data_IF_706308408070
#
_entry.id   IF_706308408070
#
_cell.length_a   1.000
_cell.length_b   1.000
_cell.length_c   1.000
_cell.angle_alpha   90.00
_cell.angle_beta   90.00
_cell.angle_gamma   90.00
#
_symmetry.space_group_name_H-M   'P 1'
#
loop_
_entity.id
_entity.type
_entity.pdbx_description
1 polymer ?
#
# COMPACT_ATOMS: atom_id res chain seq x y z
N UNK A 1 -10.82 -14.10 16.56
CA UNK A 1 -9.23 -14.06 16.18
C UNK A 1 -9.48 -12.99 15.01
N UNK A 2 -8.86 -12.04 14.53
CA UNK A 2 -9.02 -10.90 13.34
C UNK A 2 -8.04 -11.37 12.23
N UNK A 3 -7.67 -11.29 11.33
CA UNK A 3 -7.38 -11.56 10.19
C UNK A 3 -6.31 -10.67 10.31
N UNK A 4 -4.88 -11.28 10.70
CA UNK A 4 -3.69 -10.54 10.30
C UNK A 4 -2.94 -10.69 8.87
N UNK A 5 -3.81 -10.57 8.55
CA UNK A 5 -3.48 -10.84 6.18
C UNK A 5 -4.21 -9.18 5.44
N UNK A 6 -4.09 -8.62 6.56
CA UNK A 6 -3.95 -7.91 5.65
C UNK A 6 -2.15 -6.98 4.47
N UNK A 7 -2.15 -7.56 3.41
CA UNK A 7 -1.10 -6.93 2.93
C UNK A 7 -0.14 -6.04 2.79
N UNK A 8 -0.73 -4.65 3.55
CA UNK A 8 -0.20 -3.63 4.16
C UNK A 8 0.33 -4.30 5.68
N UNK A 9 -0.65 -4.84 6.07
CA UNK A 9 0.07 -5.62 7.88
C UNK A 9 1.45 -6.37 7.66
N UNK A 10 1.15 -7.44 6.72
CA UNK A 10 2.32 -8.08 6.07
C UNK A 10 3.75 -7.37 5.66
N UNK A 11 3.23 -6.11 4.57
CA UNK A 11 4.42 -5.54 4.12
C UNK A 11 4.43 -4.84 5.28
N UNK A 12 4.47 -4.15 6.07
CA UNK A 12 4.97 -3.30 7.36
C UNK A 12 5.90 -4.54 8.09
N UNK A 13 5.12 -5.34 8.41
CA UNK A 13 6.13 -6.48 9.75
C UNK A 13 7.44 -7.12 8.74
N UNK A 14 7.26 -7.16 7.59
CA UNK A 14 8.46 -7.86 6.84
C UNK A 14 9.57 -6.64 6.67
N UNK A 15 9.09 -5.12 6.71
CA UNK A 15 9.66 -4.08 6.44
C UNK A 15 10.66 -3.59 7.94
N UNK A 16 9.97 -3.93 8.64
CA UNK A 16 10.57 -3.46 9.92
C UNK A 16 11.11 -4.62 10.37
N UNK A 17 11.13 -6.33 9.98
CA UNK A 17 12.27 -7.45 10.47
C UNK A 17 13.18 -7.19 9.33
N UNK A 18 13.58 -6.59 8.43
CA UNK A 18 14.51 -6.43 7.97
C UNK A 18 15.23 -5.01 7.91
N UNK A 19 15.16 -4.08 8.82
CA UNK A 19 15.14 -3.35 9.06
C UNK A 19 16.11 -3.80 10.30
N UNK A 20 15.24 -4.38 11.25
CA UNK A 20 16.03 -5.50 12.37
C UNK A 20 16.98 -6.00 12.26
N UNK A 21 16.91 -6.75 10.92
CA UNK A 21 18.01 -7.71 10.89
C UNK A 21 19.82 -6.91 10.37
N UNK A 22 19.37 -5.66 10.44
CA UNK A 22 20.79 -4.90 9.58
C UNK A 22 21.30 -4.30 10.76
N UNK A 23 20.70 -3.81 11.97
CA UNK A 23 20.24 -3.32 13.44
C UNK A 23 21.65 -4.06 14.30
N UNK A 24 22.68 -3.62 14.90
CA UNK A 24 23.58 -3.82 16.36
C UNK A 24 22.54 -3.79 17.59
N UNK A 25 22.90 -4.16 18.38
CA UNK A 25 22.46 -4.49 19.92
C UNK A 25 21.90 -3.31 20.40
N UNK A 26 22.37 -2.02 20.05
CA UNK A 26 22.46 -0.49 20.74
C UNK A 26 22.07 0.50 19.53
N UNK A 27 21.27 0.30 18.26
CA UNK A 27 21.65 1.27 17.20
C UNK A 27 21.57 2.88 17.81
N UNK A 28 21.93 3.96 16.74
CA UNK A 28 21.80 5.12 16.80
C UNK A 28 20.91 5.33 16.04
N UNK A 29 20.10 6.73 16.44
CA UNK A 29 18.64 7.11 15.55
C UNK A 29 19.40 7.01 13.84
N UNK A 30 20.17 7.34 13.72
CA UNK A 30 21.03 7.50 12.39
C UNK A 30 21.26 6.20 11.43
N UNK A 31 21.81 5.28 12.31
CA UNK A 31 21.36 4.09 11.59
C UNK A 31 20.36 3.36 11.88
N UNK A 32 19.49 3.53 12.54
CA UNK A 32 17.93 2.84 12.53
C UNK A 32 17.20 3.91 10.67
N UNK A 33 17.33 4.84 10.48
CA UNK A 33 17.02 5.64 9.25
C UNK A 33 17.75 5.49 8.34
N UNK A 34 19.05 4.93 8.28
CA UNK A 34 19.97 4.45 7.32
C UNK A 34 19.67 3.14 6.80
N UNK A 35 19.13 2.19 7.79
CA UNK A 35 18.82 1.08 7.34
C UNK A 35 17.32 0.75 6.78
N UNK A 36 16.68 1.76 7.71
CA UNK A 36 15.03 2.18 6.66
C UNK A 36 15.19 2.64 5.24
N UNK A 37 16.30 3.36 5.06
CA UNK A 37 16.53 3.51 3.60
C UNK A 37 17.23 2.70 2.89
N UNK A 38 18.07 1.91 3.44
CA UNK A 38 18.36 1.29 3.04
C UNK A 38 17.85 -0.53 2.27
N UNK A 39 16.40 -0.52 3.43
CA UNK A 39 15.23 -1.26 3.01
C UNK A 39 14.82 -0.79 1.76
N UNK A 40 14.44 0.43 1.67
CA UNK A 40 14.19 1.56 0.19
C UNK A 40 14.34 1.32 -0.61
N UNK A 41 15.98 1.15 -0.78
CA UNK A 41 16.72 0.38 -2.50
C UNK A 41 16.62 -0.66 -2.70
N UNK A 42 15.96 -2.12 -1.83
CA UNK A 42 16.22 -2.95 -1.96
C UNK A 42 14.77 -3.34 -2.77
N UNK A 43 13.79 -2.41 -3.09
CA UNK A 43 12.41 -2.64 -3.37
C UNK A 43 12.41 -2.45 -4.98
N UNK A 44 11.71 -2.97 -5.75
CA UNK A 44 11.86 -2.22 -7.12
C UNK A 44 11.89 -0.71 -7.33
N UNK A 45 12.59 -0.04 -8.18
CA UNK A 45 13.15 1.18 -8.95
C UNK A 45 11.42 1.96 -8.92
N UNK A 46 10.28 1.37 -9.48
CA UNK A 46 9.13 2.07 -9.87
C UNK A 46 8.42 2.25 -7.85
N UNK A 47 9.35 1.54 -6.63
CA UNK A 47 8.08 1.84 -5.24
C UNK A 47 9.15 2.89 -4.18
N UNK A 48 10.40 2.84 -4.98
CA UNK A 48 11.70 3.33 -3.76
C UNK A 48 11.31 4.64 -3.45
N UNK A 49 10.66 5.35 -4.10
CA UNK A 49 10.54 6.80 -3.80
C UNK A 49 8.97 6.89 -2.82
N UNK A 50 8.40 6.01 -3.14
CA UNK A 50 7.28 5.84 -2.09
C UNK A 50 7.60 5.15 -0.79
N UNK A 51 8.60 4.89 -0.85
CA UNK A 51 9.04 3.96 0.35
C UNK A 51 9.80 5.21 1.01
N UNK A 52 10.67 5.79 0.68
CA UNK A 52 11.07 7.01 1.32
C UNK A 52 10.44 7.52 1.68
N UNK A 53 9.14 8.09 1.14
CA UNK A 53 8.15 8.80 1.65
C UNK A 53 7.74 8.10 2.87
N UNK A 54 7.34 7.13 2.93
CA UNK A 54 6.77 6.59 4.20
C UNK A 54 7.41 6.45 5.45
N UNK A 55 9.03 6.19 5.13
CA UNK A 55 10.08 6.04 6.00
C UNK A 55 9.86 7.67 6.43
N UNK A 56 10.59 9.07 6.00
CA UNK A 56 9.97 9.88 6.32
C UNK A 56 8.95 10.17 7.10
N UNK A 57 7.51 9.83 6.75
CA UNK A 57 6.22 9.91 7.51
C UNK A 57 6.64 8.88 9.02
N UNK A 58 6.68 8.33 8.84
CA UNK A 58 7.12 7.39 10.36
C UNK A 58 8.22 7.30 11.19
N UNK A 59 9.69 7.82 10.43
CA UNK A 59 10.44 7.18 11.18
C UNK A 59 10.93 7.92 12.73
N UNK A 60 10.14 8.94 12.74
CA UNK A 60 9.89 9.57 14.24
C UNK A 60 9.22 8.66 15.16
N UNK A 61 7.97 7.53 14.69
CA UNK A 61 7.60 7.05 15.57
C UNK A 61 8.14 5.67 15.26
N UNK A 62 8.88 5.35 14.58
CA UNK A 62 9.55 4.13 14.24
C UNK A 62 10.90 3.67 14.87
N UNK A 63 11.51 4.87 14.85
CA UNK A 63 12.99 4.94 15.49
C UNK A 63 12.72 4.59 17.00
N UNK A 64 12.40 5.05 17.47
CA UNK A 64 12.13 5.02 19.33
C UNK A 64 11.97 3.77 19.81
N UNK A 65 11.11 2.98 19.06
CA UNK A 65 10.22 1.67 18.95
C UNK A 65 11.33 0.93 18.76
N UNK A 66 11.77 0.85 18.00
CA UNK A 66 13.10 0.10 17.56
C UNK A 66 13.90 0.00 18.58
N UNK A 67 14.44 1.53 19.33
CA UNK A 67 15.49 1.52 20.52
C UNK A 67 14.92 0.54 21.55
N UNK A 68 13.31 0.48 21.89
CA UNK A 68 12.54 -0.35 22.94
C UNK A 68 12.84 -1.50 23.04
N UNK A 69 13.17 -1.96 21.59
CA UNK A 69 13.22 -3.84 21.44
C UNK A 69 11.86 -4.55 20.67
N UNK A 70 10.56 -3.12 20.36
CA UNK A 70 9.48 -3.71 20.11
C UNK A 70 9.34 -4.62 18.92
N UNK A 71 8.28 -5.75 18.86
CA UNK A 71 8.57 -6.36 17.41
C UNK A 71 7.33 -5.87 16.77
N UNK A 72 7.77 -6.33 15.24
CA UNK A 72 7.40 -6.01 13.66
C UNK A 72 5.65 -5.59 14.59
N UNK A 73 5.24 -7.00 14.76
CA UNK A 73 3.33 -6.75 14.67
C UNK A 73 3.30 -5.60 16.23
N UNK A 74 4.26 -5.16 16.63
CA UNK A 74 3.35 -4.65 17.98
C UNK A 74 3.42 -3.01 17.11
N UNK A 75 5.03 -2.79 16.79
CA UNK A 75 5.34 -1.51 15.43
C UNK A 75 4.60 -1.04 15.05
N UNK A 76 4.13 -2.12 13.70
CA UNK A 76 2.92 -2.29 12.63
C UNK A 76 1.71 -2.17 13.44
N UNK A 77 0.97 -2.58 14.53
CA UNK A 77 -0.01 -2.21 15.21
C UNK A 77 -0.29 -0.96 15.64
N UNK A 78 0.83 -0.32 16.33
CA UNK A 78 0.91 1.12 16.97
C UNK A 78 0.66 2.71 15.47
N UNK A 79 1.15 1.78 14.62
CA UNK A 79 0.96 2.84 13.77
C UNK A 79 0.02 2.56 12.82
N UNK A 80 -0.60 1.70 12.81
CA UNK A 80 -2.28 1.55 12.43
C UNK A 80 -2.05 0.42 11.02
N UNK A 81 -0.65 0.20 10.89
CA UNK A 81 -0.74 -0.71 9.15
C UNK A 81 -1.29 -1.98 9.44
N UNK A 82 -1.19 -2.40 11.07
CA UNK A 82 -1.86 -3.79 11.45
C UNK A 82 -3.14 -3.40 12.30
N UNK A 83 -4.56 -3.65 11.71
CA UNK A 83 -5.49 -3.54 12.75
C UNK A 83 -6.05 -5.23 12.53
N UNK A 84 -6.64 -5.15 14.02
CA UNK A 84 -7.77 -6.38 14.20
C UNK A 84 -8.88 -6.45 13.45
N UNK A 85 -9.24 -5.03 12.87
CA UNK A 85 -10.35 -4.70 12.20
C UNK A 85 -10.26 -3.94 10.92
N UNK A 86 -11.60 -4.88 9.74
CA UNK A 86 -11.57 -4.18 8.34
C UNK A 86 -12.36 -2.40 8.95
N UNK A 87 -11.46 -1.56 8.56
CA UNK A 87 -11.51 -0.32 9.02
C UNK A 87 -12.00 0.26 7.66
N UNK A 88 -13.51 -0.43 7.34
CA UNK A 88 -14.45 0.25 6.52
C UNK A 88 -14.25 2.14 6.73
N UNK A 89 -13.32 2.70 5.88
CA UNK A 89 -13.52 3.87 6.25
C UNK A 89 -14.96 4.81 6.43
N UNK A 90 -15.20 5.05 7.54
CA UNK A 90 -15.90 5.16 8.78
C UNK A 90 -16.38 6.78 7.85
N UNK A 91 -16.73 7.28 6.93
CA UNK A 91 -17.32 8.24 6.26
C UNK A 91 -18.74 8.48 7.50
N UNK A 92 -18.27 9.44 8.72
CA UNK A 92 -18.99 10.43 9.39
C UNK A 92 -19.69 10.80 8.77
N UNK A 93 -20.69 10.60 8.33
CA UNK A 93 -22.20 10.83 7.96
C UNK A 93 -23.01 11.24 8.65
N UNK A 94 -23.14 12.03 9.96
CA UNK A 94 -24.20 12.29 10.52
C UNK A 94 -25.36 12.43 9.47
N UNK A 95 -26.02 12.16 9.17
CA UNK A 95 -27.72 12.60 8.90
C UNK A 95 -29.22 11.58 8.53
N UNK A 96 -29.55 11.13 9.24
CA UNK A 96 -30.67 9.98 8.72
C UNK A 96 -31.44 11.32 7.56
N UNK A 97 -31.47 10.93 6.41
CA UNK A 97 -32.55 10.85 5.70
C UNK A 97 -33.60 9.80 4.78
N UNK A 98 -34.48 9.81 4.59
CA UNK A 98 -34.33 8.60 3.42
C UNK A 98 -34.38 8.58 2.02
N UNK A 99 -33.87 7.02 1.72
CA UNK A 99 -33.62 6.62 0.08
C UNK A 99 -34.82 7.56 -0.69
N UNK A 100 -34.78 8.84 -1.18
CA UNK A 100 -35.29 9.79 -2.02
C UNK A 100 -34.70 9.19 -3.22
N UNK A 101 -35.56 8.39 -4.28
CA UNK A 101 -34.66 8.30 -5.31
C UNK A 101 -34.53 9.66 -6.26
N UNK A 102 -34.69 10.54 -5.74
CA UNK A 102 -34.47 11.99 -6.72
C UNK A 102 -33.03 12.64 -5.97
N UNK A 103 -32.59 12.05 -4.95
CA UNK A 103 -31.19 13.63 -4.37
C UNK A 103 -30.11 13.62 -5.72
N UNK A 104 -29.92 15.29 -5.90
CA UNK A 104 -28.97 15.63 -6.71
C UNK A 104 -27.24 14.96 -6.38
N UNK A 105 -27.53 14.01 -5.65
CA UNK A 105 -25.97 13.12 -5.35
C UNK A 105 -26.52 12.17 -6.22
N UNK A 106 -27.52 11.10 -6.05
CA UNK A 106 -27.90 10.27 -7.26
C UNK A 106 -28.26 10.48 -8.52
N UNK A 107 -28.14 11.31 -9.10
CA UNK A 107 -28.31 12.10 -10.43
C UNK A 107 -26.40 12.12 -10.83
N UNK A 108 -25.71 12.99 -9.67
CA UNK A 108 -24.55 13.15 -10.20
C UNK A 108 -23.51 11.97 -9.83
N UNK A 109 -23.97 10.70 -8.97
CA UNK A 109 -23.38 9.70 -8.94
C UNK A 109 -23.30 8.99 -10.16
N UNK A 110 -25.17 8.32 -11.19
CA UNK A 110 -25.25 8.37 -12.11
C UNK A 110 -24.11 8.51 -13.11
N UNK A 111 -24.54 10.23 -13.50
CA UNK A 111 -23.64 10.78 -14.33
C UNK A 111 -22.13 10.31 -14.53
N UNK A 112 -21.65 10.34 -13.07
CA UNK A 112 -20.24 10.20 -13.15
C UNK A 112 -20.18 8.86 -13.75
N UNK A 113 -21.03 7.85 -13.15
CA UNK A 113 -20.84 6.23 -13.41
C UNK A 113 -20.81 6.33 -14.80
N UNK A 114 -21.77 6.73 -15.80
CA UNK A 114 -21.61 6.71 -17.04
C UNK A 114 -21.22 7.19 -17.76
N UNK A 115 -19.89 8.17 -17.45
CA UNK A 115 -18.66 8.69 -17.98
C UNK A 115 -18.02 8.01 -17.86
N UNK A 116 -17.74 7.61 -16.49
CA UNK A 116 -16.61 6.34 -16.47
C UNK A 116 -17.12 5.28 -17.20
N UNK A 117 -18.02 4.73 -17.50
CA UNK A 117 -18.54 3.47 -18.18
C UNK A 117 -18.46 4.03 -19.88
N UNK A 118 -18.47 5.17 -20.26
CA UNK A 118 -18.45 5.44 -21.65
C UNK A 118 -16.53 6.01 -21.65
N UNK A 119 -15.66 6.11 -20.77
CA UNK A 119 -14.62 5.98 -20.86
C UNK A 119 -13.63 4.64 -20.80
N UNK A 120 -14.20 4.01 -19.91
CA UNK A 120 -13.54 2.92 -20.23
C UNK A 120 -14.25 1.81 -21.77
N UNK A 121 -15.24 2.39 -22.00
CA UNK A 121 -15.74 1.97 -23.49
C UNK A 121 -14.91 2.18 -24.50
N UNK A 122 -14.45 3.85 -24.50
CA UNK A 122 -13.39 4.37 -25.37
C UNK A 122 -12.01 3.98 -24.96
N UNK A 123 -11.57 3.34 -24.02
CA UNK A 123 -9.91 3.19 -23.33
C UNK A 123 -9.77 1.76 -22.78
N UNK A 124 -10.81 0.94 -23.17
CA UNK A 124 -10.87 -0.51 -22.52
C UNK A 124 -11.00 -1.46 -23.14
N UNK A 125 -10.59 -1.78 -24.76
CA UNK A 125 -10.02 -3.39 -25.32
C UNK A 125 -9.11 -3.96 -24.16
N UNK A 126 -9.54 -5.24 -23.91
CA UNK A 126 -8.73 -6.29 -23.46
C UNK A 126 -6.95 -5.97 -23.99
N UNK A 127 -6.67 -5.67 -25.23
CA UNK A 127 -5.33 -5.41 -25.96
C UNK A 127 -4.68 -4.50 -25.36
N UNK A 128 -5.55 -2.91 -25.03
CA UNK A 128 -4.86 -1.93 -24.51
C UNK A 128 -4.19 -1.96 -22.85
N UNK A 129 -5.25 -2.83 -22.07
CA UNK A 129 -4.99 -2.94 -20.66
C UNK A 129 -3.83 -4.05 -20.60
N UNK A 130 -3.47 -5.29 -21.67
CA UNK A 130 -2.52 -5.79 -21.69
C UNK A 130 -1.56 -5.47 -22.10
N UNK A 131 -1.84 -4.40 -23.20
CA UNK A 131 -0.16 -3.76 -23.34
C UNK A 131 0.25 -2.92 -22.15
N UNK A 132 -0.48 -2.34 -21.63
CA UNK A 132 0.17 -0.97 -19.94
C UNK A 132 0.37 -2.26 -19.18
N UNK A 133 -0.32 -3.53 -18.94
CA UNK A 133 0.22 -4.42 -17.66
C UNK A 133 1.81 -5.45 -18.07
N UNK A 134 1.46 -5.21 -19.62
CA UNK A 134 3.08 -5.36 -20.27
C UNK A 134 3.98 -4.75 -20.07
N UNK A 135 4.04 -3.43 -20.24
CA UNK A 135 4.85 -2.40 -19.84
C UNK A 135 5.50 -2.70 -18.44
N UNK A 136 4.52 -2.73 -17.53
CA UNK A 136 4.93 -2.62 -15.92
C UNK A 136 5.64 -3.94 -16.08
N UNK A 137 5.48 -5.30 -16.36
CA UNK A 137 6.39 -6.17 -16.44
C UNK A 137 7.45 -6.48 -17.13
N UNK A 138 8.48 -5.63 -17.73
CA UNK A 138 9.37 -5.21 -18.06
C UNK A 138 10.13 -4.18 -17.21
N UNK A 139 9.42 -3.41 -15.98
CA UNK A 139 10.27 -3.00 -15.19
C UNK A 139 10.53 -3.79 -13.53
N UNK A 140 9.63 -4.83 -13.76
CA UNK A 140 10.10 -6.14 -12.76
C UNK A 140 11.46 -6.70 -12.52
N UNK A 141 11.54 -7.15 -11.39
CA UNK A 141 13.04 -7.92 -11.31
C UNK A 141 13.01 -9.28 -12.47
N UNK A 142 14.42 -9.16 -13.15
CA UNK A 142 14.51 -10.02 -14.20
C UNK A 142 13.93 -11.70 -14.20
N UNK A 143 13.90 -12.15 -12.95
CA UNK A 143 13.11 -13.45 -12.35
C UNK A 143 11.58 -13.76 -12.41
N UNK A 144 11.22 -12.55 -12.39
CA UNK A 144 9.32 -12.00 -12.51
C UNK A 144 9.12 -11.66 -13.92
N UNK A 145 9.89 -10.92 -14.82
CA UNK A 145 9.38 -11.03 -15.65
C UNK A 145 8.72 -11.82 -16.31
N UNK A 146 8.86 -13.03 -16.55
CA UNK A 146 8.41 -14.10 -17.38
C UNK A 146 7.28 -14.60 -16.94
N UNK A 147 6.41 -14.77 -15.36
CA UNK A 147 5.74 -15.01 -14.91
C UNK A 147 4.70 -13.72 -14.62
N UNK A 148 4.90 -12.58 -14.70
CA UNK A 148 4.12 -11.22 -15.32
C UNK A 148 3.70 -11.41 -16.42
N UNK A 149 4.24 -11.29 -17.32
CA UNK A 149 4.08 -11.82 -18.82
C UNK A 149 3.18 -13.17 -19.28
N UNK A 150 3.37 -13.92 -18.44
CA UNK A 150 2.35 -14.99 -18.58
C UNK A 150 1.15 -14.41 -18.00
N UNK A 151 0.50 -13.79 -16.95
CA UNK A 151 -0.20 -13.71 -16.12
C UNK A 151 -1.43 -12.17 -17.03
N UNK A 152 -0.22 -11.51 -17.68
CA UNK A 152 -1.19 -10.62 -18.60
C UNK A 152 -1.76 -11.19 -19.72
N UNK A 153 -0.75 -12.23 -19.99
CA UNK A 153 -1.91 -12.55 -21.68
C UNK A 153 -2.48 -13.96 -20.98
N UNK A 154 -2.71 -14.12 -20.27
CA UNK A 154 -3.40 -15.21 -19.87
C UNK A 154 -5.21 -14.56 -19.15
#
# INVERSE_FOLDING_TARGET
>A
MPDTNSIQCTACERFIDQVKSMLSSNPTPDEIKNAMNKVCQMVPFIYQSRCRQLVNQYEDQIIPMLQSSFTSEQICSRIGLCSSDIEVFQVSTSETQSPDSNSAQCKLCTLVIDKVKSTLRKKATKSEIAADLGKVCSMMLPIFVGPCKILVKK
#
